data_IF_245916555017
#
_entry.id   IF_245916555017
#
_cell.length_a   1.000
_cell.length_b   1.000
_cell.length_c   1.000
_cell.angle_alpha   90.00
_cell.angle_beta   90.00
_cell.angle_gamma   90.00
#
_symmetry.space_group_name_H-M   'P 1'
#
loop_
_entity.id
_entity.type
_entity.pdbx_description
1 polymer ?
#
# COMPACT_ATOMS: atom_id res chain seq x y z
N UNK A 1 16.59 -26.53 -58.14
CA UNK A 1 16.31 -27.78 -56.86
C UNK A 1 17.53 -28.31 -56.85
N UNK A 2 17.80 -28.90 -55.46
CA UNK A 2 18.94 -29.20 -54.88
C UNK A 2 18.51 -30.53 -54.90
N UNK A 3 19.39 -31.75 -56.17
CA UNK A 3 20.62 -31.85 -55.21
C UNK A 3 20.80 -32.88 -54.42
N UNK A 4 20.71 -33.98 -54.47
CA UNK A 4 21.61 -34.69 -53.25
C UNK A 4 22.15 -36.23 -54.04
N UNK A 5 22.70 -36.98 -54.42
CA UNK A 5 23.09 -37.96 -54.85
C UNK A 5 23.97 -38.53 -53.57
N UNK A 6 24.13 -39.68 -53.15
CA UNK A 6 25.03 -40.28 -52.38
C UNK A 6 26.26 -40.95 -52.76
N UNK A 7 27.10 -41.51 -52.59
CA UNK A 7 28.24 -42.40 -52.45
C UNK A 7 29.82 -42.01 -52.88
N UNK A 8 30.20 -41.48 -51.64
CA UNK A 8 31.48 -42.26 -51.11
C UNK A 8 32.51 -42.32 -52.72
N UNK A 9 34.06 -41.62 -51.77
CA UNK A 9 35.16 -42.55 -51.93
C UNK A 9 36.19 -41.91 -50.43
N UNK A 10 36.18 -42.85 -49.50
CA UNK A 10 37.50 -44.57 -49.69
C UNK A 10 38.66 -43.42 -49.55
N UNK A 11 39.53 -43.92 -48.62
CA UNK A 11 40.20 -44.52 -47.69
C UNK A 11 41.00 -44.96 -47.06
N UNK A 12 41.08 -45.25 -45.54
CA UNK A 12 42.67 -46.00 -45.33
C UNK A 12 42.30 -46.88 -43.68
N UNK A 13 42.50 -47.66 -43.32
CA UNK A 13 42.68 -48.85 -42.75
C UNK A 13 44.08 -48.40 -41.88
N UNK A 14 44.36 -48.80 -40.77
CA UNK A 14 43.90 -49.26 -39.55
C UNK A 14 44.91 -49.12 -38.54
N UNK A 15 44.84 -50.13 -37.40
CA UNK A 15 45.32 -50.19 -36.23
C UNK A 15 45.27 -49.39 -34.88
N UNK A 16 45.56 -49.76 -33.38
CA UNK A 16 44.95 -51.06 -32.76
C UNK A 16 44.47 -51.09 -31.41
N UNK A 17 44.11 -51.79 -31.06
CA UNK A 17 43.44 -51.92 -29.27
C UNK A 17 44.19 -52.30 -28.54
N UNK A 18 43.87 -51.21 -26.80
CA UNK A 18 43.82 -51.91 -25.69
C UNK A 18 45.19 -51.38 -24.67
N UNK A 19 45.36 -50.72 -23.79
CA UNK A 19 45.58 -51.64 -22.32
C UNK A 19 45.30 -50.17 -21.67
N UNK A 20 44.58 -50.61 -19.88
CA UNK A 20 44.51 -49.79 -18.76
C UNK A 20 45.78 -49.33 -18.69
N UNK A 21 45.82 -47.70 -17.90
CA UNK A 21 45.93 -47.31 -16.71
C UNK A 21 45.33 -45.75 -16.21
N UNK A 22 45.42 -45.96 -15.02
CA UNK A 22 44.87 -44.30 -14.22
C UNK A 22 45.71 -43.45 -14.35
N UNK A 23 45.34 -42.28 -14.55
CA UNK A 23 45.81 -41.07 -13.69
C UNK A 23 45.36 -39.78 -14.55
N UNK A 24 43.96 -38.85 -13.59
CA UNK A 24 44.52 -37.51 -13.33
C UNK A 24 45.40 -36.67 -14.18
N UNK A 25 44.19 -35.14 -14.51
CA UNK A 25 43.45 -33.86 -13.78
C UNK A 25 42.97 -33.27 -15.32
N UNK A 26 41.81 -32.74 -15.65
CA UNK A 26 41.81 -31.34 -15.53
C UNK A 26 40.35 -31.11 -15.36
N UNK A 27 39.49 -29.73 -14.70
CA UNK A 27 38.55 -29.31 -14.12
C UNK A 27 37.79 -29.10 -15.42
N UNK A 28 36.53 -29.31 -15.01
CA UNK A 28 35.61 -28.30 -15.97
C UNK A 28 35.47 -27.50 -15.15
N UNK A 29 35.30 -26.37 -14.61
CA UNK A 29 34.92 -25.38 -14.39
C UNK A 29 33.72 -24.56 -14.47
N UNK A 30 32.14 -25.15 -13.51
CA UNK A 30 30.98 -24.54 -14.17
C UNK A 30 31.33 -23.39 -13.63
N UNK A 31 31.62 -22.34 -14.44
CA UNK A 31 31.20 -20.86 -14.05
C UNK A 31 30.09 -20.68 -13.25
N UNK A 32 30.38 -20.70 -11.72
CA UNK A 32 28.83 -20.06 -10.46
C UNK A 32 28.76 -18.81 -11.11
N UNK A 33 27.94 -17.42 -11.33
CA UNK A 33 27.58 -16.90 -11.27
C UNK A 33 28.01 -16.22 -9.55
N UNK A 34 28.62 -14.78 -9.42
CA UNK A 34 28.87 -14.62 -8.30
C UNK A 34 27.93 -14.29 -7.86
N UNK A 35 28.28 -15.11 -6.24
CA UNK A 35 27.35 -14.85 -5.10
C UNK A 35 27.17 -13.23 -5.01
N UNK A 36 26.11 -12.65 -4.94
CA UNK A 36 25.79 -11.31 -4.51
C UNK A 36 26.00 -11.17 -3.04
N UNK A 37 27.19 -10.12 -2.79
CA UNK A 37 27.76 -9.57 -1.34
C UNK A 37 26.86 -9.61 -0.74
N UNK A 38 27.01 -10.13 0.48
CA UNK A 38 26.44 -10.02 1.45
C UNK A 38 25.85 -8.26 2.44
N UNK A 39 26.34 -7.26 2.06
CA UNK A 39 26.48 -5.80 1.50
C UNK A 39 24.92 -5.61 1.08
N UNK A 40 24.26 -6.88 0.14
CA UNK A 40 22.62 -6.30 -0.39
C UNK A 40 21.81 -6.86 0.52
N UNK A 41 21.92 -7.44 1.17
CA UNK A 41 21.30 -8.36 2.43
C UNK A 41 21.19 -8.18 3.86
N UNK A 42 20.92 -6.64 4.28
CA UNK A 42 20.60 -6.34 5.79
C UNK A 42 19.65 -5.41 5.24
N UNK A 43 18.63 -5.60 5.43
CA UNK A 43 17.01 -5.40 5.92
C UNK A 43 16.97 -4.86 7.57
N UNK A 44 17.73 -3.73 7.74
CA UNK A 44 17.51 -3.30 9.25
C UNK A 44 15.96 -3.52 9.02
N UNK A 45 15.38 -3.88 10.52
CA UNK A 45 13.98 -3.80 10.82
C UNK A 45 14.03 -3.09 11.72
N UNK A 46 13.70 -1.52 11.18
CA UNK A 46 14.09 -0.19 12.41
C UNK A 46 12.38 -0.32 12.53
N UNK A 47 11.90 -0.93 14.16
CA UNK A 47 10.93 -0.85 15.21
C UNK A 47 11.34 1.03 15.75
N UNK A 48 10.27 1.77 15.43
CA UNK A 48 9.97 2.86 15.83
C UNK A 48 9.48 2.59 17.35
N UNK A 49 9.71 3.74 18.12
CA UNK A 49 9.24 4.30 19.76
C UNK A 49 7.47 3.50 20.09
N UNK A 50 7.00 3.39 18.91
CA UNK A 50 5.44 2.84 18.60
C UNK A 50 5.42 1.73 18.52
N UNK A 51 6.55 0.79 18.34
CA UNK A 51 6.71 -0.34 18.00
C UNK A 51 6.01 -0.69 16.19
N UNK A 52 6.60 0.53 15.56
CA UNK A 52 6.23 0.07 14.14
C UNK A 52 7.16 -0.04 13.07
N UNK A 53 7.04 -1.56 12.64
CA UNK A 53 7.89 -2.02 11.81
C UNK A 53 8.32 -1.39 10.72
N UNK A 54 9.42 -0.54 10.11
CA UNK A 54 10.13 0.26 9.05
C UNK A 54 10.53 -1.20 8.41
N UNK A 55 9.95 -1.86 7.48
CA UNK A 55 11.08 -2.81 6.68
C UNK A 55 11.65 -1.63 5.36
N UNK A 56 11.51 -0.69 5.34
CA UNK A 56 12.09 0.29 3.91
C UNK A 56 12.98 1.56 4.47
N UNK A 57 14.55 1.13 4.43
CA UNK A 57 15.49 2.33 4.12
C UNK A 57 15.35 3.22 3.53
N UNK A 58 15.23 4.18 3.72
CA UNK A 58 14.78 5.18 2.19
C UNK A 58 15.41 4.45 1.68
N UNK A 59 15.39 4.24 0.31
CA UNK A 59 15.84 4.55 -1.25
C UNK A 59 15.77 5.73 -1.94
N UNK A 60 17.27 6.05 -2.04
CA UNK A 60 16.83 7.26 -2.58
C UNK A 60 16.10 7.45 -3.75
N UNK A 61 14.74 8.18 -3.89
CA UNK A 61 14.38 8.63 -5.04
C UNK A 61 13.21 7.32 -4.99
N UNK A 62 12.46 7.51 -3.38
CA UNK A 62 11.07 6.64 -3.43
C UNK A 62 10.38 7.58 -2.27
N UNK A 63 9.48 7.79 -3.04
CA UNK A 63 8.23 8.78 -1.99
C UNK A 63 7.10 8.50 -1.84
N UNK A 64 6.97 7.97 -0.51
CA UNK A 64 5.50 7.38 0.21
C UNK A 64 4.08 8.47 -0.11
N UNK A 65 3.46 8.23 -1.21
CA UNK A 65 2.24 8.46 -1.85
C UNK A 65 0.76 7.94 -1.15
N UNK A 66 0.01 8.79 -0.82
CA UNK A 66 -1.33 8.95 -0.22
C UNK A 66 -2.24 9.73 -0.55
N UNK A 67 -3.43 9.77 -1.05
CA UNK A 67 -4.60 10.32 -1.51
C UNK A 67 -5.74 9.94 -0.22
N UNK A 68 -6.29 11.67 0.17
CA UNK A 68 -7.31 11.16 1.14
C UNK A 68 -7.87 12.53 1.85
N UNK A 69 -9.17 12.38 2.13
CA UNK A 69 -9.86 13.41 2.62
C UNK A 69 -9.73 13.75 4.34
N UNK A 70 -9.78 14.71 4.61
CA UNK A 70 -9.97 15.10 6.19
C UNK A 70 -11.55 15.32 6.73
N UNK A 71 -11.15 14.53 7.92
CA UNK A 71 -12.39 15.31 8.72
C UNK A 71 -12.19 15.48 9.82
N UNK A 72 -12.97 16.67 10.23
CA UNK A 72 -12.40 17.01 11.98
C UNK A 72 -13.44 16.57 12.92
N UNK A 73 -13.01 15.30 13.62
CA UNK A 73 -14.51 14.96 15.00
C UNK A 73 -13.56 15.56 16.05
N UNK A 74 -12.69 16.72 16.60
CA UNK A 74 -12.34 17.30 17.32
C UNK A 74 -13.67 17.34 18.50
N UNK A 75 -14.65 18.28 18.23
CA UNK A 75 -15.96 18.12 18.80
C UNK A 75 -16.30 17.42 19.70
N UNK A 76 -15.89 15.99 18.45
CA UNK A 76 -16.51 14.28 19.06
C UNK A 76 -15.52 13.26 19.70
N UNK A 77 -14.44 13.63 20.10
CA UNK A 77 -13.82 13.34 20.94
C UNK A 77 -14.61 12.80 22.41
N UNK A 78 -15.48 13.91 22.46
CA UNK A 78 -15.85 13.30 23.98
C UNK A 78 -16.92 12.18 23.95
N UNK A 79 -17.02 11.35 22.86
CA UNK A 79 -17.75 10.49 22.66
C UNK A 79 -17.34 9.12 22.91
N UNK A 80 -15.91 8.94 22.84
CA UNK A 80 -14.99 7.65 23.01
C UNK A 80 -14.08 8.08 24.17
N UNK A 81 -14.74 8.96 25.33
CA UNK A 81 -13.63 8.66 26.44
C UNK A 81 -13.54 7.23 27.35
N UNK A 82 -12.22 7.48 27.69
CA UNK A 82 -11.83 6.58 28.44
C UNK A 82 -11.53 5.12 28.07
N UNK A 83 -10.62 6.04 26.84
CA UNK A 83 -9.42 5.08 25.88
C UNK A 83 -8.46 4.34 27.19
N UNK A 84 -8.73 3.41 26.37
CA UNK A 84 -7.46 2.20 27.67
C UNK A 84 -5.85 2.31 27.23
N UNK A 85 -5.15 2.57 27.97
CA UNK A 85 -3.69 3.03 27.84
C UNK A 85 -3.36 2.00 27.05
N UNK A 86 -3.35 0.57 26.42
CA UNK A 86 -3.31 0.28 25.20
C UNK A 86 -3.97 0.72 24.37
N UNK A 87 -4.86 1.33 24.22
CA UNK A 87 -5.39 2.08 23.02
C UNK A 87 -4.49 3.58 22.61
N UNK A 88 -4.55 3.57 21.55
CA UNK A 88 -3.87 4.94 21.06
C UNK A 88 -4.52 5.69 20.39
N UNK A 89 -5.04 6.71 20.62
CA UNK A 89 -5.83 7.96 19.80
C UNK A 89 -4.92 8.15 18.78
N UNK A 90 -6.19 8.29 17.75
CA UNK A 90 -5.75 9.38 16.37
C UNK A 90 -5.82 10.37 16.41
N UNK A 91 -4.70 11.31 16.37
CA UNK A 91 -5.03 13.32 16.60
C UNK A 91 -5.77 13.79 14.57
N UNK A 92 -4.75 13.42 14.24
CA UNK A 92 -5.81 13.49 12.62
C UNK A 92 -6.44 12.79 11.93
N UNK A 93 -8.03 12.82 11.99
CA UNK A 93 -8.62 11.64 11.01
C UNK A 93 -9.03 12.09 9.48
N UNK A 94 -8.98 11.02 8.90
CA UNK A 94 -8.70 10.81 7.58
C UNK A 94 -9.41 9.85 6.98
N UNK A 95 -9.91 9.66 5.66
CA UNK A 95 -11.03 8.73 4.60
C UNK A 95 -9.69 8.53 3.59
N UNK A 96 -8.99 7.79 3.45
CA UNK A 96 -8.15 6.96 2.47
C UNK A 96 -9.10 6.80 1.42
N UNK A 97 -8.57 7.27 0.37
CA UNK A 97 -9.09 7.23 -1.30
C UNK A 97 -7.76 6.39 -2.56
N UNK A 98 -7.01 6.05 -1.78
CA UNK A 98 -5.78 5.72 -2.52
C UNK A 98 -5.59 4.58 -1.13
N UNK A 99 -4.32 3.82 -1.53
CA UNK A 99 -3.59 2.58 -1.12
C UNK A 99 -2.07 3.49 -0.81
N UNK A 100 -1.28 3.07 -0.17
CA UNK A 100 0.22 3.88 0.29
C UNK A 100 0.95 3.26 -0.80
N UNK A 101 1.61 4.41 -1.74
CA UNK A 101 2.35 3.80 -3.14
C UNK A 101 3.50 4.11 -2.80
N UNK A 102 4.68 4.19 -3.82
CA UNK A 102 5.72 4.89 -3.94
C UNK A 102 6.31 5.38 -5.08
N UNK A 103 6.62 6.44 -5.20
CA UNK A 103 6.74 6.72 -6.61
C UNK A 103 8.03 7.45 -6.47
N UNK A 104 8.80 7.73 -7.76
CA UNK A 104 10.27 8.28 -7.79
C UNK A 104 9.65 9.88 -7.90
N UNK A 105 10.89 10.50 -7.36
CA UNK A 105 10.88 11.78 -7.42
C UNK A 105 10.26 13.05 -8.92
N UNK A 106 10.94 12.71 -9.62
CA UNK A 106 10.48 13.15 -11.05
C UNK A 106 8.97 12.62 -11.21
N UNK A 107 8.50 11.65 -10.50
CA UNK A 107 6.90 11.33 -10.86
C UNK A 107 5.96 12.06 -10.04
N UNK A 108 6.33 12.99 -9.30
CA UNK A 108 5.58 13.90 -8.26
C UNK A 108 4.88 14.79 -8.68
N UNK A 109 5.40 15.29 -9.86
CA UNK A 109 4.76 16.85 -10.34
C UNK A 109 3.55 16.35 -11.38
N UNK A 110 4.30 15.37 -12.34
CA UNK A 110 3.26 14.62 -13.08
C UNK A 110 2.36 14.14 -12.26
N UNK A 111 2.25 13.22 -11.67
CA UNK A 111 1.14 12.49 -10.80
C UNK A 111 0.32 13.23 -10.39
N UNK A 112 0.70 14.64 -9.24
CA UNK A 112 -0.15 15.49 -8.72
C UNK A 112 -1.21 16.25 -9.73
N UNK A 113 -0.93 16.88 -10.75
CA UNK A 113 -1.62 17.36 -11.68
C UNK A 113 -2.36 16.28 -12.40
N UNK A 114 -2.09 14.63 -12.83
CA UNK A 114 -2.36 13.76 -13.44
C UNK A 114 -4.17 13.43 -12.40
N UNK A 115 -3.76 13.54 -11.13
CA UNK A 115 -5.03 13.63 -10.06
C UNK A 115 -5.92 14.45 -10.04
N UNK A 116 -5.36 15.98 -10.01
CA UNK A 116 -5.87 16.91 -9.28
C UNK A 116 -7.04 17.32 -11.11
N UNK A 117 -6.33 17.14 -12.67
CA UNK A 117 -7.25 17.16 -13.51
C UNK A 117 -7.82 15.87 -13.36
N UNK A 118 -7.98 14.70 -13.50
CA UNK A 118 -9.48 14.01 -12.88
C UNK A 118 -10.26 14.23 -12.72
N UNK A 119 -10.15 14.74 -10.91
CA UNK A 119 -10.78 15.40 -10.05
C UNK A 119 -11.43 16.39 -10.60
N UNK A 120 -11.43 17.35 -11.73
CA UNK A 120 -11.72 18.33 -11.83
C UNK A 120 -13.11 18.38 -11.95
N UNK A 121 -13.82 19.70 -11.40
CA UNK A 121 -15.29 19.84 -11.68
C UNK A 121 -16.38 19.12 -10.53
N UNK A 122 -15.24 18.25 -9.47
CA UNK A 122 -16.09 17.37 -8.30
C UNK A 122 -16.53 18.58 -7.45
N UNK A 123 -17.71 18.50 -7.55
CA UNK A 123 -18.18 19.40 -6.28
C UNK A 123 -17.96 18.99 -5.08
N UNK A 124 -18.23 19.59 -3.81
CA UNK A 124 -17.83 19.76 -2.70
C UNK A 124 -19.32 18.79 -1.91
N UNK A 125 -18.96 17.87 -1.40
CA UNK A 125 -20.38 16.81 -0.68
C UNK A 125 -20.25 16.84 0.69
N UNK A 126 -21.17 15.81 1.18
CA UNK A 126 -21.65 15.65 2.84
C UNK A 126 -21.47 14.02 2.62
N UNK A 127 -20.89 14.03 4.21
CA UNK A 127 -20.51 12.33 4.39
C UNK A 127 -21.24 12.36 5.66
N UNK A 128 -21.78 11.67 5.81
CA UNK A 128 -22.10 10.73 7.40
C UNK A 128 -21.53 9.78 8.10
N UNK A 129 -21.12 9.40 9.35
CA UNK A 129 -20.89 7.98 9.41
C UNK A 129 -22.29 7.09 9.62
N UNK A 130 -21.59 5.58 9.77
CA UNK A 130 -23.14 4.59 10.14
C UNK A 130 -22.73 3.99 10.90
N UNK A 131 -21.55 3.69 11.37
CA UNK A 131 -21.15 2.45 12.37
C UNK A 131 -19.64 2.50 12.74
N UNK A 132 -19.68 1.91 13.95
CA UNK A 132 -18.18 1.70 14.27
C UNK A 132 -18.00 0.41 13.81
N UNK A 133 -16.68 0.46 13.36
CA UNK A 133 -15.98 -1.07 13.22
C UNK A 133 -14.37 -1.03 13.36
N UNK A 134 -14.22 -2.63 13.90
CA UNK A 134 -12.46 -2.94 13.71
C UNK A 134 -12.19 -3.19 12.70
N UNK A 135 -11.11 -2.48 12.49
CA UNK A 135 -9.98 -2.82 11.34
C UNK A 135 -8.57 -3.17 11.15
N UNK A 136 -7.76 -4.09 10.57
CA UNK A 136 -6.75 -4.68 10.97
C UNK A 136 -6.33 -4.03 9.66
N UNK A 137 -5.16 -3.91 9.51
CA UNK A 137 -3.82 -3.68 8.59
C UNK A 137 -3.61 -4.47 7.53
N UNK A 138 -3.26 -4.15 6.18
CA UNK A 138 -2.33 -5.72 5.41
C UNK A 138 -1.46 -6.42 6.05
N UNK A 139 -0.75 -6.05 6.79
CA UNK A 139 0.54 -6.81 8.00
C UNK A 139 -0.29 -7.56 9.42
N UNK A 140 -1.31 -7.55 9.32
CA UNK A 140 -1.94 -7.78 10.61
C UNK A 140 -1.16 -7.32 11.64
N UNK A 141 -0.33 -6.53 11.96
CA UNK A 141 0.09 -5.70 13.29
C UNK A 141 -0.62 -5.21 13.96
N UNK A 142 -1.38 -4.19 13.42
CA UNK A 142 -1.93 -3.25 13.96
C UNK A 142 -3.74 -3.30 13.85
N UNK A 143 -4.80 -3.11 14.83
CA UNK A 143 -6.12 -2.89 14.82
C UNK A 143 -6.69 -1.86 14.98
N UNK A 144 -7.61 -1.05 14.31
CA UNK A 144 -7.96 0.31 14.35
C UNK A 144 -9.43 0.06 14.58
N UNK A 145 -9.80 0.89 15.79
CA UNK A 145 -11.19 1.76 16.05
C UNK A 145 -11.80 2.65 14.87
N UNK A 146 -12.36 2.34 13.90
CA UNK A 146 -12.77 3.25 12.45
C UNK A 146 -14.42 3.52 12.72
N UNK A 147 -14.88 4.40 12.22
CA UNK A 147 -16.43 5.02 11.78
C UNK A 147 -16.51 4.88 10.44
N UNK A 148 -17.29 3.96 9.76
CA UNK A 148 -17.29 3.41 8.70
C UNK A 148 -18.61 4.82 8.11
N UNK A 149 -18.05 4.96 6.87
CA UNK A 149 -18.94 6.02 6.01
C UNK A 149 -20.32 5.84 6.02
N UNK A 150 -21.13 6.21 5.69
CA UNK A 150 -22.49 5.85 5.44
C UNK A 150 -23.57 6.79 4.54
N UNK A 151 -23.79 7.98 4.97
CA UNK A 151 -23.64 8.95 3.78
C UNK A 151 -22.56 9.49 2.93
N UNK A 152 -22.61 9.80 1.68
CA UNK A 152 -21.62 10.37 0.93
C UNK A 152 -20.49 9.21 0.21
N UNK A 153 -20.78 8.22 0.38
CA UNK A 153 -20.24 6.76 -0.35
C UNK A 153 -20.34 7.02 -1.33
N UNK A 154 -20.85 7.04 -2.36
CA UNK A 154 -21.17 7.07 -3.82
C UNK A 154 -20.27 8.46 -4.40
N UNK A 155 -20.10 9.33 -3.30
CA UNK A 155 -18.88 10.43 -3.53
C UNK A 155 -17.22 10.46 -3.37
N UNK A 156 -17.67 9.68 -2.59
CA UNK A 156 -16.07 8.58 -2.12
C UNK A 156 -15.76 8.08 -3.34
N UNK A 157 -16.88 7.27 -3.42
CA UNK A 157 -16.75 5.90 -5.10
C UNK A 157 -16.10 6.86 -5.96
N UNK A 158 -17.20 7.98 -6.43
CA UNK A 158 -16.50 8.52 -7.38
C UNK A 158 -15.08 9.47 -7.60
N UNK A 159 -14.95 9.99 -6.38
CA UNK A 159 -13.64 10.51 -6.36
C UNK A 159 -12.27 9.63 -6.68
N UNK A 160 -12.60 8.53 -5.98
CA UNK A 160 -11.91 7.30 -5.89
C UNK A 160 -11.25 6.41 -6.87
N UNK A 161 -12.56 5.98 -7.83
CA UNK A 161 -12.58 5.50 -9.27
C UNK A 161 -11.64 6.98 -9.74
N UNK A 162 -11.70 8.16 -9.70
CA UNK A 162 -11.32 8.85 -11.16
C UNK A 162 -9.83 8.86 -10.80
N UNK A 163 -9.29 8.67 -9.20
CA UNK A 163 -8.41 8.35 -8.85
C UNK A 163 -7.41 7.10 -9.91
N UNK A 164 -8.43 6.01 -9.07
CA UNK A 164 -8.06 4.72 -9.50
C UNK A 164 -7.13 4.52 -11.16
N UNK A 165 -7.82 5.19 -12.33
CA UNK A 165 -7.54 5.57 -13.43
C UNK A 165 -6.14 6.21 -13.18
N UNK A 166 -5.80 7.00 -12.77
CA UNK A 166 -4.40 7.99 -12.51
C UNK A 166 -3.62 6.61 -11.83
N UNK A 167 -3.90 5.94 -10.83
CA UNK A 167 -3.11 4.80 -10.27
C UNK A 167 -2.72 3.76 -11.36
N UNK A 168 -3.95 3.01 -12.15
CA UNK A 168 -3.11 2.41 -13.21
C UNK A 168 -2.50 3.24 -14.35
N UNK A 169 -2.55 4.39 -14.64
CA UNK A 169 -1.66 5.22 -15.44
C UNK A 169 -0.47 4.99 -15.61
N UNK A 170 -0.49 4.80 -13.50
CA UNK A 170 1.48 4.53 -13.26
C UNK A 170 1.78 3.31 -13.51
N UNK A 171 0.85 2.52 -13.26
CA UNK A 171 1.30 0.85 -12.92
C UNK A 171 1.03 0.56 -11.17
N UNK A 172 0.28 1.84 -10.86
CA UNK A 172 0.19 1.41 -9.26
C UNK A 172 -1.46 0.71 -9.14
N UNK A 173 -1.13 0.01 -7.88
CA UNK A 173 -2.16 -0.93 -7.12
C UNK A 173 -3.67 0.01 -6.43
N UNK A 174 -4.29 0.02 -7.62
CA UNK A 174 -5.90 0.64 -7.57
C UNK A 174 -6.54 0.42 -5.93
N UNK A 175 -7.46 1.41 -5.59
CA UNK A 175 -8.38 0.94 -4.11
C UNK A 175 -9.16 -0.27 -3.43
N UNK A 176 -8.69 -1.02 -2.43
CA UNK A 176 -9.68 -1.98 -1.82
C UNK A 176 -10.63 -2.43 -2.47
N UNK A 177 -11.55 -3.65 -2.80
CA UNK A 177 -12.01 -4.02 -3.52
C UNK A 177 -13.19 -4.65 -2.42
N UNK A 178 -14.11 -4.87 -2.28
CA UNK A 178 -15.10 -3.87 -2.40
C UNK A 178 -14.71 -2.14 -1.59
N UNK A 179 -14.74 -0.97 -1.96
CA UNK A 179 -14.05 -0.01 -0.73
C UNK A 179 -14.85 -0.14 -0.04
N UNK A 180 -14.40 0.27 1.21
CA UNK A 180 -14.88 0.44 2.60
C UNK A 180 -13.71 1.74 3.26
N UNK A 181 -14.69 2.97 2.96
CA UNK A 181 -14.55 3.76 3.64
C UNK A 181 -14.63 4.14 5.35
N UNK A 182 -13.60 4.69 5.62
CA UNK A 182 -13.92 4.67 6.97
C UNK A 182 -12.81 5.85 7.67
N UNK A 183 -12.60 6.25 8.69
CA UNK A 183 -12.25 7.17 9.40
C UNK A 183 -11.55 6.36 10.50
N UNK A 184 -9.83 6.09 11.00
CA UNK A 184 -9.88 5.95 11.87
C UNK A 184 -9.75 7.12 12.98
N UNK A 185 -10.26 5.96 14.37
CA UNK A 185 -10.04 7.42 15.52
C UNK A 185 -9.24 6.89 16.54
N UNK A 186 -8.74 5.23 16.81
CA UNK A 186 -7.84 4.96 17.46
C UNK A 186 -7.34 3.78 16.72
N UNK A 187 -5.83 3.19 17.41
CA UNK A 187 -5.51 1.78 17.57
C UNK A 187 -4.71 1.61 18.34
N UNK A 188 -4.94 0.10 17.91
CA UNK A 188 -4.26 -1.30 19.32
C UNK A 188 -3.04 -1.87 18.53
N UNK A 189 -2.31 -2.85 19.42
CA UNK A 189 -1.31 -4.15 18.82
C UNK A 189 -2.61 -5.01 18.70
N UNK A 190 -3.39 -5.61 19.41
CA UNK A 190 -4.62 -6.56 18.91
C UNK A 190 -5.65 -6.00 18.93
N UNK A 191 -6.29 -6.99 18.08
CA UNK A 191 -7.75 -6.65 17.20
C UNK A 191 -9.07 -7.04 18.87
N UNK A 192 -8.37 -8.24 19.62
CA UNK A 192 -9.63 -8.14 20.28
C UNK A 192 -9.13 -6.78 21.70
N UNK A 193 -8.16 -6.16 21.94
CA UNK A 193 -8.43 -5.13 22.61
C UNK A 193 -9.41 -3.38 21.97
N UNK A 194 -9.26 -4.03 20.68
CA UNK A 194 -10.85 -2.87 20.27
C UNK A 194 -11.77 -3.33 20.11
N UNK A 195 -11.88 -4.74 20.18
CA UNK A 195 -13.40 -5.14 20.26
C UNK A 195 -14.36 -5.33 21.32
N UNK A 196 -13.09 -5.60 22.44
CA UNK A 196 -13.41 -5.33 23.88
C UNK A 196 -14.03 -3.57 24.28
N UNK A 197 -13.65 -2.71 23.78
CA UNK A 197 -13.36 -1.39 23.88
C UNK A 197 -14.83 -1.25 23.08
N UNK A 198 -14.93 -1.64 21.95
CA UNK A 198 -16.23 -1.17 21.00
C UNK A 198 -17.91 -1.66 22.00
N UNK A 199 -17.08 -3.08 22.79
CA UNK A 199 -18.31 -3.71 22.85
C UNK A 199 -18.87 -2.90 24.12
N UNK A 200 -17.90 -1.76 24.84
CA UNK A 200 -17.97 -1.17 26.50
C UNK A 200 -18.83 0.09 26.24
N UNK A 201 -18.41 0.58 24.85
CA UNK A 201 -19.15 1.80 24.63
C UNK A 201 -20.51 1.91 24.18
N UNK A 202 -20.86 3.16 24.77
CA UNK A 202 -22.43 3.24 25.30
C UNK A 202 -23.01 2.90 23.88
N UNK A 203 -24.55 2.34 23.84
CA UNK A 203 -25.51 1.89 22.66
C UNK A 203 -25.61 2.99 21.48
N UNK A 204 -25.61 4.50 22.55
CA UNK A 204 -26.24 5.84 21.71
C UNK A 204 -24.66 6.43 21.04
N UNK A 205 -23.29 5.84 21.42
CA UNK A 205 -22.07 6.88 20.83
C UNK A 205 -22.39 7.01 19.59
N UNK A 206 -23.26 6.30 19.05
CA UNK A 206 -23.14 6.80 17.33
C UNK A 206 -24.55 7.52 17.07
N UNK A 207 -25.65 7.89 18.36
CA UNK A 207 -27.07 8.28 17.41
C UNK A 207 -26.76 10.08 16.70
N UNK A 208 -25.73 10.40 17.29
CA UNK A 208 -25.79 11.87 16.67
C UNK A 208 -24.58 11.97 15.90
N UNK A 209 -23.75 11.24 15.86
CA UNK A 209 -22.95 11.11 14.64
C UNK A 209 -23.79 10.72 13.00
N UNK A 210 -24.37 10.07 13.22
CA UNK A 210 -25.12 9.33 11.96
C UNK A 210 -26.47 10.31 11.35
N UNK A 211 -26.36 11.45 12.15
CA UNK A 211 -27.33 12.47 11.93
C UNK A 211 -26.22 13.60 11.39
N UNK A 212 -24.96 13.65 11.78
CA UNK A 212 -24.03 15.25 12.10
C UNK A 212 -23.43 14.48 10.58
N UNK A 213 -23.28 15.85 9.72
CA UNK A 213 -22.88 16.03 8.32
C UNK A 213 -21.65 16.99 8.40
N UNK A 214 -20.63 16.26 7.79
CA UNK A 214 -19.32 16.63 7.41
C UNK A 214 -19.10 16.93 6.10
N UNK A 215 -18.83 18.68 5.73
CA UNK A 215 -17.99 18.72 4.12
C UNK A 215 -17.04 18.72 3.63
N UNK A 216 -17.24 17.37 2.58
CA UNK A 216 -15.46 17.49 2.05
C UNK A 216 -15.09 18.70 0.89
N UNK A 217 -14.66 19.40 1.18
CA UNK A 217 -14.25 20.57 0.50
C UNK A 217 -12.86 20.29 -0.60
N UNK A 218 -12.01 19.47 -0.03
CA UNK A 218 -10.58 19.15 -0.29
C UNK A 218 -10.08 18.32 -0.18
N UNK A 219 -9.15 17.63 -0.94
CA UNK A 219 -8.61 16.58 -0.56
C UNK A 219 -6.98 16.57 -0.64
N UNK A 220 -6.20 15.58 -0.41
CA UNK A 220 -4.85 16.33 -0.10
C UNK A 220 -4.02 14.75 -0.82
N UNK A 221 -3.06 15.19 -1.45
CA UNK A 221 -2.22 14.48 -1.87
C UNK A 221 -0.44 14.39 -1.10
N UNK A 222 -0.37 13.51 -0.09
CA UNK A 222 0.44 13.52 1.14
C UNK A 222 1.59 12.73 -0.05
N UNK A 223 3.00 13.21 -0.69
CA UNK A 223 3.62 12.56 -0.83
C UNK A 223 5.71 12.69 -0.36
N UNK A 224 5.71 12.09 0.85
CA UNK A 224 6.70 12.21 1.99
C UNK A 224 6.75 12.99 2.72
N UNK A 225 7.13 14.06 2.99
CA UNK A 225 7.34 15.13 3.48
C UNK A 225 6.26 16.45 2.88
N UNK A 226 5.73 16.51 1.48
CA UNK A 226 5.35 17.37 0.92
C UNK A 226 3.46 16.99 0.58
N UNK A 227 2.95 18.34 0.69
CA UNK A 227 0.85 17.94 0.28
C UNK A 227 0.51 18.75 -0.33
N UNK A 228 0.19 18.11 -0.95
CA UNK A 228 -0.37 18.83 -2.66
C UNK A 228 -2.10 18.74 -2.29
N UNK A 229 -2.99 19.98 -1.92
CA UNK A 229 -3.98 19.76 -1.92
C UNK A 229 -4.87 20.45 -2.99
N UNK A 230 -6.19 19.76 -3.45
CA UNK A 230 -6.82 19.94 -4.59
C UNK A 230 -8.59 20.42 -3.69
N UNK A 231 -8.61 21.55 -3.95
CA UNK A 231 -9.92 21.64 -3.86
C UNK A 231 -11.28 22.00 -4.72
N UNK A 232 -11.91 20.83 -4.13
CA UNK A 232 -13.19 20.34 -4.62
C UNK A 232 -14.22 21.81 -5.10
N UNK A 233 -15.10 22.13 -5.98
CA UNK A 233 -16.18 23.08 -6.65
C UNK A 233 -17.27 23.18 -6.05
#
# INVERSE_FOLDING_TARGET
>A
MNSLVDYESSSDEERTTNKRRLAEEESAVERKLPKLSSFFYKEEIIMDSQGKIRTVRHKENSWATHIYCTVDLSSERHRWKDIPSDIHEIEEQHISLSRCVFLKEHQLEPFSRAIETSLRNMSRFKISFAQLSQLTNDEATRSFLTLEIGQGYNQLSACQTRIDRVMEQYNLPVFYKPPRFHTSIAWALKASTIDKYISQLPSDTLDDLVNHTFWITRLYIKMGNRVHTIRLS
#
